data_IF_308222104501
#
_entry.id   IF_308222104501
#
_cell.length_a   1.000
_cell.length_b   1.000
_cell.length_c   1.000
_cell.angle_alpha   90.00
_cell.angle_beta   90.00
_cell.angle_gamma   90.00
#
_symmetry.space_group_name_H-M   'P 1'
#
loop_
_entity.id
_entity.type
_entity.pdbx_description
1 polymer ?
#
# COMPACT_ATOMS: atom_id res chain seq x y z
N UNK A 1 13.62 -4.14 15.48
CA UNK A 1 13.23 -5.63 15.00
C UNK A 1 13.99 -6.99 15.52
N UNK A 2 15.28 -6.64 15.60
CA UNK A 2 16.15 -8.18 16.38
C UNK A 2 15.84 -8.23 17.38
N UNK A 3 15.60 -6.98 18.45
CA UNK A 3 15.67 -7.29 19.93
C UNK A 3 14.15 -8.42 20.35
N UNK A 4 12.62 -8.06 19.57
CA UNK A 4 11.66 -8.43 19.91
C UNK A 4 11.53 -9.44 19.24
N UNK A 5 12.39 -10.22 18.05
CA UNK A 5 12.44 -11.71 17.72
C UNK A 5 13.38 -12.84 18.72
N UNK A 6 14.62 -12.03 18.95
CA UNK A 6 15.38 -12.51 20.01
C UNK A 6 14.71 -12.78 21.67
N UNK A 7 13.91 -11.22 21.85
CA UNK A 7 12.99 -11.97 23.02
C UNK A 7 12.46 -12.88 22.91
N UNK A 8 11.61 -13.11 21.85
CA UNK A 8 10.59 -14.83 21.53
C UNK A 8 11.68 -15.77 21.36
N UNK A 9 12.75 -15.68 20.84
CA UNK A 9 13.26 -16.76 20.65
C UNK A 9 14.35 -17.19 22.05
N UNK A 10 14.42 -16.47 22.48
CA UNK A 10 14.90 -16.59 24.24
C UNK A 10 14.23 -17.55 24.87
N UNK A 11 12.57 -17.17 25.11
CA UNK A 11 11.85 -17.88 25.72
C UNK A 11 11.03 -19.04 25.11
N UNK A 12 11.88 -19.47 24.00
CA UNK A 12 11.49 -20.83 23.49
C UNK A 12 12.80 -22.02 23.97
N UNK A 13 13.87 -21.33 24.94
CA UNK A 13 15.19 -21.92 25.43
C UNK A 13 15.63 -22.72 23.98
N UNK A 14 16.89 -23.98 24.78
CA UNK A 14 17.92 -24.16 24.00
C UNK A 14 17.04 -25.87 23.39
N UNK A 15 16.04 -25.93 23.36
CA UNK A 15 14.91 -26.91 22.67
C UNK A 15 14.31 -26.31 21.73
N UNK A 16 14.05 -25.98 20.67
CA UNK A 16 12.60 -25.57 19.93
C UNK A 16 11.67 -26.59 19.38
N UNK A 17 10.71 -27.12 20.35
CA UNK A 17 9.72 -27.47 20.57
C UNK A 17 8.91 -26.68 19.89
N UNK A 18 8.23 -26.62 18.50
CA UNK A 18 6.85 -26.08 18.32
C UNK A 18 5.83 -26.62 19.20
N UNK A 19 5.49 -26.92 19.75
CA UNK A 19 4.57 -27.10 20.67
C UNK A 19 5.00 -25.88 21.96
N UNK A 20 6.14 -25.64 22.42
CA UNK A 20 5.86 -24.01 23.21
C UNK A 20 5.61 -22.69 22.53
N UNK A 21 5.55 -22.91 21.32
CA UNK A 21 5.49 -21.29 20.47
C UNK A 21 3.62 -22.03 21.01
N UNK A 22 3.50 -22.50 20.78
CA UNK A 22 1.34 -22.41 21.28
C UNK A 22 0.86 -22.50 22.54
N UNK A 23 2.28 -22.20 23.14
CA UNK A 23 1.65 -22.07 24.67
C UNK A 23 1.88 -20.46 25.08
N UNK A 24 2.79 -19.65 24.02
CA UNK A 24 3.20 -18.16 24.61
C UNK A 24 1.61 -17.46 25.13
N UNK A 25 1.79 -16.46 25.89
CA UNK A 25 0.52 -15.67 25.94
C UNK A 25 0.49 -14.82 24.99
N UNK A 26 -0.76 -14.52 24.72
CA UNK A 26 -1.31 -13.96 23.76
C UNK A 26 -0.49 -12.38 23.45
N UNK A 27 -0.37 -11.80 24.49
CA UNK A 27 0.21 -10.16 24.66
C UNK A 27 1.74 -10.39 24.02
N UNK A 28 2.54 -12.13 24.06
CA UNK A 28 3.74 -11.60 23.20
C UNK A 28 3.95 -11.95 21.75
N UNK A 29 3.22 -12.48 21.53
CA UNK A 29 2.62 -12.52 20.29
C UNK A 29 1.96 -11.03 19.15
N UNK A 30 0.94 -10.26 20.72
CA UNK A 30 0.72 -9.12 20.14
C UNK A 30 2.02 -8.53 19.65
N UNK A 31 2.95 -8.26 21.17
CA UNK A 31 4.11 -7.45 20.98
C UNK A 31 4.76 -7.59 19.39
N UNK A 32 5.01 -9.09 18.94
CA UNK A 32 5.95 -9.97 18.05
C UNK A 32 5.70 -8.69 16.69
N UNK A 33 3.90 -9.24 16.11
CA UNK A 33 3.36 -8.62 15.17
C UNK A 33 3.24 -7.32 15.29
N UNK A 34 2.86 -6.77 16.06
CA UNK A 34 3.22 -4.90 16.21
C UNK A 34 4.40 -4.54 15.63
N UNK A 35 5.56 -4.98 16.48
CA UNK A 35 6.76 -4.49 16.26
C UNK A 35 7.41 -4.65 14.40
N UNK A 36 6.99 -6.20 13.91
CA UNK A 36 6.95 -6.05 12.64
C UNK A 36 6.51 -5.58 11.80
N UNK A 37 5.31 -5.52 12.24
CA UNK A 37 4.57 -4.21 11.12
C UNK A 37 4.89 -3.36 11.42
N UNK A 38 5.26 -2.89 12.46
CA UNK A 38 5.80 -1.24 11.92
C UNK A 38 7.44 -1.72 11.81
N UNK A 39 8.03 -2.52 11.09
CA UNK A 39 9.14 -2.64 10.55
C UNK A 39 9.12 -2.55 9.43
N UNK A 40 7.65 -3.41 8.78
CA UNK A 40 7.51 -3.63 7.13
C UNK A 40 6.79 -1.88 6.38
N UNK A 41 5.96 -1.31 8.07
CA UNK A 41 5.67 -0.15 7.32
C UNK A 41 6.71 0.64 7.08
N UNK A 42 8.01 0.71 7.47
CA UNK A 42 9.05 1.97 7.81
C UNK A 42 9.53 1.26 6.67
N UNK A 43 9.85 -0.25 6.44
CA UNK A 43 10.86 -0.63 5.51
C UNK A 43 9.77 -0.02 4.14
N UNK A 44 8.52 0.17 4.01
CA UNK A 44 7.87 0.06 2.58
C UNK A 44 7.97 1.62 2.25
N UNK A 45 8.12 2.38 3.38
CA UNK A 45 7.80 4.14 3.53
C UNK A 45 9.28 4.54 2.75
N UNK A 46 10.56 4.12 3.52
CA UNK A 46 11.61 4.14 3.03
C UNK A 46 11.88 3.53 1.49
N UNK A 47 11.29 2.37 1.14
CA UNK A 47 11.25 1.75 -0.58
C UNK A 47 10.65 2.43 -1.47
N UNK A 48 9.49 3.12 -0.81
CA UNK A 48 8.82 3.94 -1.77
C UNK A 48 9.56 5.26 -2.22
N UNK A 49 10.26 5.87 -1.23
CA UNK A 49 10.75 7.09 -1.17
C UNK A 49 11.81 7.41 -1.98
N UNK A 50 12.89 5.62 -1.79
CA UNK A 50 14.20 6.02 -2.57
C UNK A 50 13.92 5.50 -3.79
N UNK A 51 13.39 4.52 -4.38
CA UNK A 51 12.73 3.85 -5.37
C UNK A 51 11.44 4.21 -6.39
N UNK A 52 10.99 4.97 -5.80
CA UNK A 52 9.94 5.29 -6.61
C UNK A 52 10.35 6.41 -8.20
N UNK A 53 9.90 6.08 -8.79
CA UNK A 53 9.66 6.27 -10.54
C UNK A 53 8.87 7.16 -11.21
N UNK A 54 9.53 8.24 -11.44
CA UNK A 54 8.50 8.79 -12.77
C UNK A 54 8.48 9.33 -13.44
N UNK A 55 8.12 9.24 -14.12
CA UNK A 55 8.11 9.62 -15.55
C UNK A 55 6.91 10.33 -16.71
N UNK A 56 7.27 11.98 -16.59
CA UNK A 56 6.47 12.66 -17.48
C UNK A 56 6.53 13.03 -19.23
N UNK A 57 5.69 12.94 -20.24
CA UNK A 57 6.34 12.91 -21.40
C UNK A 57 5.07 13.35 -21.96
N UNK A 58 5.24 14.11 -23.35
CA UNK A 58 4.33 13.95 -24.01
C UNK A 58 4.14 12.94 -25.45
N UNK A 59 3.45 12.22 -25.19
CA UNK A 59 3.02 10.83 -25.94
C UNK A 59 1.97 11.23 -26.88
N UNK A 60 2.47 10.51 -28.14
CA UNK A 60 1.32 10.97 -29.65
C UNK A 60 0.28 9.47 -29.09
N UNK A 61 -0.97 9.53 -29.53
CA UNK A 61 -1.52 8.25 -29.98
C UNK A 61 -0.72 7.19 -30.73
N UNK A 62 -1.07 5.88 -30.52
CA UNK A 62 0.33 5.22 -30.99
C UNK A 62 1.51 5.11 -30.36
N UNK A 63 1.63 5.98 -30.06
CA UNK A 63 3.35 5.81 -29.28
C UNK A 63 3.30 5.42 -28.00
N UNK A 64 4.56 4.56 -28.06
CA UNK A 64 5.07 3.83 -26.43
C UNK A 64 6.58 4.59 -25.90
N UNK A 65 6.18 4.14 -24.07
CA UNK A 65 7.19 4.35 -23.60
C UNK A 65 8.01 3.78 -22.42
N UNK A 66 9.08 3.52 -21.77
CA UNK A 66 9.16 2.82 -20.79
C UNK A 66 9.49 3.17 -19.55
N UNK A 67 8.87 2.56 -18.28
CA UNK A 67 9.26 3.15 -16.94
C UNK A 67 9.63 1.78 -16.48
N UNK A 68 11.07 1.25 -15.81
CA UNK A 68 11.83 0.26 -15.62
C UNK A 68 11.45 -0.80 -16.46
N UNK A 69 11.07 -1.91 -16.04
CA UNK A 69 11.30 -2.90 -16.38
C UNK A 69 9.90 -3.44 -17.67
N UNK A 70 8.54 -2.30 -17.34
CA UNK A 70 7.61 -2.00 -18.19
C UNK A 70 7.29 -1.19 -19.42
N UNK A 71 6.78 -1.66 -20.57
CA UNK A 71 6.10 -0.79 -21.94
C UNK A 71 5.02 -0.72 -21.42
N UNK A 72 4.84 0.74 -21.89
CA UNK A 72 3.76 1.59 -22.31
C UNK A 72 2.99 1.90 -23.76
N UNK A 73 1.63 1.31 -24.29
CA UNK A 73 1.30 2.19 -25.33
C UNK A 73 0.22 3.02 -25.41
N UNK A 74 0.34 4.23 -25.66
CA UNK A 74 -0.81 4.72 -25.39
C UNK A 74 -2.08 4.43 -27.35
N UNK A 75 -2.90 3.33 -27.07
CA UNK A 75 -3.46 3.00 -28.13
C UNK A 75 -4.49 3.80 -28.57
N UNK A 76 -5.32 4.61 -27.93
CA UNK A 76 -6.07 5.58 -28.60
C UNK A 76 -7.06 6.17 -27.01
N UNK A 77 -7.08 7.41 -27.50
CA UNK A 77 -7.53 8.43 -26.26
C UNK A 77 -9.19 8.54 -26.92
N UNK A 78 -10.43 8.69 -26.08
CA UNK A 78 -11.92 8.97 -26.84
C UNK A 78 -12.48 9.59 -25.62
N UNK A 79 -13.29 10.26 -26.14
CA UNK A 79 -14.50 11.08 -25.08
C UNK A 79 -15.49 10.29 -24.87
N UNK A 80 -16.14 10.01 -23.30
CA UNK A 80 -16.56 9.06 -22.83
C UNK A 80 -17.38 10.17 -21.43
N UNK A 81 -19.30 9.79 -22.22
CA UNK A 81 -19.78 10.81 -21.66
C UNK A 81 -20.53 9.74 -20.25
N UNK A 82 -19.86 10.44 -18.97
CA UNK A 82 -20.51 9.52 -17.65
C UNK A 82 -21.84 10.14 -17.49
N UNK A 83 -22.67 10.03 -16.34
CA UNK A 83 -24.15 10.09 -15.86
C UNK A 83 -23.99 11.92 -15.34
N UNK A 84 -23.14 12.21 -14.98
CA UNK A 84 -22.81 13.94 -14.67
C UNK A 84 -21.44 14.61 -14.92
N UNK A 85 -21.01 13.78 -15.86
CA UNK A 85 -19.51 14.29 -15.90
C UNK A 85 -18.90 14.01 -17.65
N UNK A 86 -18.27 14.73 -18.20
CA UNK A 86 -17.39 14.66 -19.54
C UNK A 86 -16.04 13.72 -19.28
N UNK A 87 -15.70 12.50 -19.89
CA UNK A 87 -14.71 12.29 -19.84
C UNK A 87 -13.82 11.93 -21.25
N UNK A 88 -12.45 12.00 -20.80
CA UNK A 88 -11.11 12.25 -22.17
C UNK A 88 -10.84 10.69 -21.06
N UNK A 89 -10.67 10.05 -21.53
CA UNK A 89 -10.18 8.35 -21.99
C UNK A 89 -9.26 8.22 -22.41
N UNK A 90 -7.69 7.73 -21.97
CA UNK A 90 -7.33 6.90 -22.22
C UNK A 90 -6.92 5.34 -22.68
N UNK A 91 -6.63 4.56 -23.52
CA UNK A 91 -6.72 3.33 -23.46
C UNK A 91 -4.93 2.91 -23.51
N UNK A 92 -4.27 2.48 -22.79
CA UNK A 92 -3.03 2.45 -22.94
C UNK A 92 -2.82 0.77 -22.29
N UNK A 93 -1.75 -0.41 -22.49
CA UNK A 93 -1.30 -1.59 -22.91
C UNK A 93 -0.31 -1.21 -22.39
N UNK A 94 -0.03 -2.01 -21.04
CA UNK A 94 1.14 -2.20 -20.07
C UNK A 94 1.51 -3.33 -20.58
N UNK A 95 3.09 -3.91 -20.98
CA UNK A 95 3.72 -5.01 -21.62
C UNK A 95 5.22 -5.17 -20.79
N UNK A 96 5.34 -6.17 -20.56
CA UNK A 96 6.95 -6.82 -19.52
C UNK A 96 6.96 -7.85 -20.47
N UNK A 97 8.26 -7.80 -21.31
CA UNK A 97 9.04 -8.75 -21.63
C UNK A 97 8.54 -9.41 -23.31
N UNK A 98 8.04 -8.05 -23.61
CA UNK A 98 6.85 -8.41 -24.56
C UNK A 98 5.72 -9.60 -24.34
N UNK A 99 5.23 -9.94 -23.03
CA UNK A 99 3.95 -10.00 -22.52
C UNK A 99 3.27 -8.77 -22.12
N UNK A 100 2.03 -8.50 -22.66
CA UNK A 100 0.84 -8.31 -22.43
C UNK A 100 0.58 -8.42 -21.11
N UNK A 101 0.24 -7.51 -20.19
CA UNK A 101 0.09 -7.83 -18.56
C UNK A 101 -0.95 -7.35 -18.64
N UNK A 102 -1.58 -6.01 -18.66
CA UNK A 102 -3.33 -4.99 -18.27
C UNK A 102 -3.35 -4.13 -19.18
N UNK A 103 -4.63 -3.71 -19.38
CA UNK A 103 -4.43 -2.44 -20.05
C UNK A 103 -4.99 -1.35 -18.84
N UNK A 104 -4.78 -0.28 -19.04
CA UNK A 104 -5.09 0.81 -18.37
C UNK A 104 -5.82 1.84 -19.12
N UNK A 105 -6.81 2.52 -17.92
CA UNK A 105 -7.57 3.45 -18.68
C UNK A 105 -7.86 4.37 -17.71
N UNK A 106 -7.05 5.71 -17.56
CA UNK A 106 -6.86 6.92 -16.95
C UNK A 106 -7.98 7.45 -17.80
N UNK A 107 -8.56 8.65 -16.66
CA UNK A 107 -9.66 9.27 -17.34
C UNK A 107 -9.08 10.79 -16.78
N UNK A 108 -9.46 12.07 -17.62
CA UNK A 108 -9.75 13.11 -17.21
C UNK A 108 -11.59 13.62 -17.66
N UNK A 109 -11.62 13.60 -16.21
CA UNK A 109 -13.00 13.84 -16.15
C UNK A 109 -13.99 15.50 -15.58
N UNK A 110 -14.56 15.76 -16.62
CA UNK A 110 -14.98 17.63 -16.55
C UNK A 110 -16.28 17.33 -15.40
N UNK A 111 -16.64 18.10 -14.70
CA UNK A 111 -17.77 18.25 -14.61
C UNK A 111 -18.65 19.30 -14.40
N UNK A 112 -19.54 19.71 -15.39
CA UNK A 112 -20.34 21.03 -16.23
C UNK A 112 -20.82 21.87 -14.88
N UNK A 113 -21.63 20.90 -14.14
CA UNK A 113 -21.92 21.86 -12.63
C UNK A 113 -21.58 21.94 -11.84
N UNK A 114 -20.04 21.33 -11.39
CA UNK A 114 -19.55 21.85 -10.37
C UNK A 114 -18.50 22.51 -11.21
N UNK A 115 -17.95 22.61 -12.40
CA UNK A 115 -17.08 23.65 -13.31
C UNK A 115 -15.79 23.45 -12.26
N UNK A 116 -15.64 22.41 -12.67
CA UNK A 116 -14.27 21.09 -11.95
C UNK A 116 -13.72 20.04 -12.70
N UNK A 117 -12.74 19.85 -13.40
CA UNK A 117 -12.23 18.61 -13.35
C UNK A 117 -11.21 18.20 -12.61
N UNK A 118 -11.09 17.06 -12.86
CA UNK A 118 -10.32 16.05 -11.86
C UNK A 118 -9.79 15.06 -12.87
N UNK A 119 -9.19 14.35 -12.34
CA UNK A 119 -8.12 13.63 -12.99
C UNK A 119 -8.58 12.07 -12.32
N UNK A 120 -8.53 10.74 -12.74
CA UNK A 120 -8.80 9.89 -12.35
C UNK A 120 -7.52 8.59 -12.97
N UNK A 121 -6.91 8.50 -11.96
CA UNK A 121 -5.27 7.77 -12.49
C UNK A 121 -5.84 6.04 -12.30
N UNK A 122 -4.90 5.41 -13.65
CA UNK A 122 -5.23 4.48 -13.91
C UNK A 122 -4.60 3.62 -13.40
N UNK A 123 -4.56 2.28 -12.08
CA UNK A 123 -3.25 1.90 -11.39
C UNK A 123 -3.71 0.34 -11.34
N UNK A 124 -2.27 -0.53 -11.86
CA UNK A 124 -1.82 -2.04 -11.32
C UNK A 124 -1.41 -2.04 -10.54
N UNK A 125 -1.88 -2.72 -9.86
CA UNK A 125 -2.02 -3.12 -8.20
C UNK A 125 -1.05 -4.08 -8.00
N UNK A 126 0.12 -4.48 -7.55
CA UNK A 126 0.81 -5.54 -7.17
C UNK A 126 1.19 -6.13 -6.15
N UNK A 127 1.44 -7.29 -5.36
CA UNK A 127 2.21 -7.24 -4.12
C UNK A 127 3.61 -6.27 -3.96
N UNK A 128 4.54 -6.53 -4.97
CA UNK A 128 5.78 -5.98 -4.69
C UNK A 128 6.01 -4.65 -5.61
N UNK A 129 4.77 -3.70 -6.25
CA UNK A 129 4.90 -2.41 -6.85
C UNK A 129 3.83 -2.18 -7.28
N UNK A 130 2.97 -0.95 -7.27
CA UNK A 130 2.06 -0.56 -8.52
C UNK A 130 2.30 0.55 -9.38
N UNK A 131 1.97 0.51 -10.36
CA UNK A 131 2.29 1.25 -11.90
C UNK A 131 0.88 1.93 -11.58
N UNK A 132 1.01 3.34 -11.45
CA UNK A 132 0.31 4.75 -11.69
C UNK A 132 0.10 4.95 -12.90
N UNK A 133 -0.54 5.23 -13.34
CA UNK A 133 -0.50 6.25 -15.20
C UNK A 133 -1.83 7.23 -15.20
N UNK A 134 -1.23 8.63 -15.41
CA UNK A 134 -2.30 9.92 -15.29
C UNK A 134 -2.31 10.31 -17.02
N UNK A 135 -3.82 10.27 -17.57
CA UNK A 135 -3.98 11.07 -18.36
C UNK A 135 -3.87 13.12 -18.19
N UNK A 136 -2.88 13.70 -19.13
CA UNK A 136 -2.75 14.56 -18.65
C UNK A 136 -3.65 15.69 -19.53
N UNK A 137 -3.23 16.82 -20.24
CA UNK A 137 -3.75 17.58 -20.98
C UNK A 137 -2.96 17.41 -22.71
N UNK A 138 -4.43 17.47 -23.30
CA UNK A 138 -3.76 17.74 -24.81
C UNK A 138 -2.73 18.29 -25.16
N UNK A 139 -2.02 18.18 -25.69
CA UNK A 139 -0.33 19.24 -25.87
C UNK A 139 -0.82 19.83 -27.82
N UNK A 140 -1.57 18.65 -28.28
CA UNK A 140 -1.27 18.80 -29.72
C UNK A 140 -2.75 17.71 -30.46
N UNK A 141 -2.71 17.62 -31.63
CA UNK A 141 -4.19 17.27 -31.93
C UNK A 141 -4.22 15.64 -31.86
N UNK A 142 -3.32 15.24 -32.14
CA UNK A 142 -3.03 13.57 -31.50
C UNK A 142 -1.92 13.32 -30.27
N UNK A 143 -1.47 14.06 -29.51
CA UNK A 143 -0.48 13.97 -28.28
C UNK A 143 -0.93 14.51 -27.35
N UNK A 144 -0.67 13.61 -26.33
CA UNK A 144 -1.11 13.88 -24.81
C UNK A 144 -0.03 13.75 -23.77
N UNK A 145 0.25 14.51 -22.50
CA UNK A 145 0.47 14.76 -21.80
C UNK A 145 0.50 13.36 -20.82
N UNK A 146 1.29 12.30 -21.02
CA UNK A 146 1.11 10.99 -19.45
C UNK A 146 2.09 11.55 -18.54
N UNK A 147 1.84 10.81 -17.21
CA UNK A 147 2.49 11.27 -16.04
C UNK A 147 2.11 9.52 -15.47
N UNK A 148 3.36 8.93 -15.79
CA UNK A 148 3.46 7.73 -14.98
C UNK A 148 4.52 7.64 -13.86
N UNK A 149 4.22 6.26 -12.82
CA UNK A 149 4.66 6.54 -12.02
C UNK A 149 4.71 4.82 -11.61
N UNK A 150 5.77 4.59 -10.84
CA UNK A 150 6.09 3.20 -10.41
C UNK A 150 6.39 2.95 -9.74
N UNK A 151 5.86 2.55 -8.49
CA UNK A 151 5.49 2.63 -6.62
C UNK A 151 6.30 1.30 -6.34
N UNK A 152 7.48 0.66 -6.04
CA UNK A 152 7.23 -0.16 -5.59
C UNK A 152 7.14 -0.98 -3.72
N UNK A 153 6.63 -1.38 -3.41
CA UNK A 153 5.96 -2.05 -1.92
C UNK A 153 5.01 -1.10 -0.75
N UNK A 154 4.23 -0.55 -2.38
CA UNK A 154 3.30 1.03 -1.23
C UNK A 154 1.73 -0.27 -1.19
N UNK A 155 1.83 -1.38 -1.19
CA UNK A 155 0.73 -2.14 -0.55
C UNK A 155 1.11 -2.65 0.81
N UNK A 156 2.67 -3.00 1.14
CA UNK A 156 3.55 -3.51 2.52
C UNK A 156 2.97 -2.44 3.42
N UNK A 157 2.72 -1.03 3.22
CA UNK A 157 2.32 0.42 4.08
C UNK A 157 1.46 -0.68 4.73
N UNK A 158 0.21 -0.75 3.96
CA UNK A 158 -1.06 -1.17 4.28
C UNK A 158 -0.99 -1.78 5.19
N UNK A 159 -0.19 -3.48 4.57
CA UNK A 159 -0.32 -4.86 5.22
C UNK A 159 0.71 -4.81 6.36
N UNK A 160 1.88 -4.12 6.87
CA UNK A 160 2.19 -2.96 8.19
C UNK A 160 1.46 -2.84 9.18
N UNK A 161 0.83 -1.74 8.49
CA UNK A 161 -0.72 -1.38 9.45
C UNK A 161 -1.43 -2.14 9.87
N UNK A 162 -1.93 -3.25 8.85
CA UNK A 162 -2.55 -4.31 9.14
C UNK A 162 -2.10 -5.11 10.44
N UNK A 163 -1.06 -5.78 10.22
CA UNK A 163 -0.11 -6.72 11.18
C UNK A 163 0.12 -5.94 12.43
N UNK A 164 0.48 -4.56 12.69
CA UNK A 164 0.08 -3.76 13.94
C UNK A 164 -1.10 -3.50 14.18
N UNK A 165 -2.53 -3.51 13.48
CA UNK A 165 -3.53 -3.72 13.92
C UNK A 165 -3.88 -5.03 14.43
N UNK A 166 -3.79 -5.94 14.11
CA UNK A 166 -3.76 -7.25 14.63
C UNK A 166 -2.62 -7.80 15.79
N UNK A 167 -1.62 -7.09 15.95
CA UNK A 167 -0.62 -7.32 16.94
C UNK A 167 -1.76 -6.56 18.25
N UNK A 168 -1.91 -5.37 18.05
CA UNK A 168 -2.41 -4.69 19.17
C UNK A 168 -3.97 -5.85 19.95
N UNK A 169 -4.59 -6.11 19.02
CA UNK A 169 -5.96 -6.73 18.92
C UNK A 169 -5.56 -8.25 19.63
N UNK A 170 -4.57 -9.15 19.04
CA UNK A 170 -4.32 -10.22 19.97
C UNK A 170 -3.77 -9.56 22.20
N UNK A 171 -2.90 -8.62 21.56
CA UNK A 171 -2.35 -7.91 23.09
C UNK A 171 -3.75 -7.59 24.34
N UNK A 172 -4.65 -7.18 23.32
CA UNK A 172 -6.12 -6.86 24.08
C UNK A 172 -6.85 -7.53 24.74
N UNK A 173 -6.77 -9.06 23.38
CA UNK A 173 -7.35 -10.57 24.39
C UNK A 173 -6.91 -10.68 24.94
N UNK A 174 -5.49 -10.74 25.97
CA UNK A 174 -5.23 -11.11 26.63
C UNK A 174 -5.82 -10.92 28.08
N UNK A 175 -6.12 -11.86 28.67
CA UNK A 175 -6.96 -11.91 29.79
C UNK A 175 -6.29 -11.33 31.08
N UNK A 176 -4.47 -11.52 31.17
CA UNK A 176 -3.74 -11.54 32.39
C UNK A 176 -3.47 -9.89 31.95
N UNK A 177 -3.47 -8.77 31.15
CA UNK A 177 -2.86 -7.71 31.16
C UNK A 177 -4.29 -6.84 32.47
N UNK A 178 -5.56 -7.76 31.59
CA UNK A 178 -7.14 -7.19 32.31
C UNK A 178 -7.11 -7.55 34.26
N UNK A 179 -6.39 -8.75 34.34
CA UNK A 179 -6.36 -8.94 35.84
C UNK A 179 -5.59 -8.05 36.78
N UNK A 180 -4.28 -7.62 36.37
CA UNK A 180 -3.33 -6.93 36.81
C UNK A 180 -3.52 -5.18 36.73
N UNK A 181 -4.31 -4.79 36.14
CA UNK A 181 -4.63 -3.20 36.34
C UNK A 181 -5.66 -3.47 37.33
N UNK A 182 -6.75 -4.90 37.92
CA UNK A 182 -8.06 -4.87 38.54
C UNK A 182 -7.00 -4.46 40.30
N UNK A 183 -6.10 -5.39 40.15
CA UNK A 183 -5.36 -5.68 41.16
C UNK A 183 -4.77 -4.43 41.93
N UNK A 184 -4.41 -3.83 40.84
CA UNK A 184 -3.46 -2.58 41.17
C UNK A 184 -4.61 -1.29 42.01
N UNK A 185 -5.95 -1.33 41.36
CA UNK A 185 -6.83 -0.41 41.93
C UNK A 185 -7.62 -0.67 43.08
N UNK A 186 -7.28 -1.98 43.67
CA UNK A 186 -8.07 -2.62 44.67
C UNK A 186 -7.17 -2.26 45.97
N UNK A 187 -5.21 -2.13 45.67
CA UNK A 187 -4.55 -1.57 46.44
C UNK A 187 -4.54 -0.47 46.93
N UNK A 188 -5.02 0.14 46.05
CA UNK A 188 -4.94 2.29 45.98
C UNK A 188 -6.00 2.76 47.33
N UNK A 189 -7.13 1.83 47.07
CA UNK A 189 -8.10 2.26 47.98
C UNK A 189 -8.10 1.26 49.10
N UNK A 190 -6.96 0.42 49.33
CA UNK A 190 -6.94 -0.25 51.11
C UNK A 190 -6.16 0.26 51.72
N UNK A 191 -5.06 1.48 51.34
CA UNK A 191 -4.44 2.87 51.71
C UNK A 191 -4.96 3.63 52.06
N UNK A 192 -5.91 4.36 52.77
CA UNK A 192 -6.80 5.24 52.84
C UNK A 192 -7.65 5.00 53.68
N UNK A 193 -7.33 4.14 54.88
CA UNK A 193 -7.72 4.02 56.09
C UNK A 193 -7.55 3.95 57.67
#
# INVERSE_FOLDING_TARGET
>A
MIGTSVDLLSKLGSSPKITRLIFLPRADYGKFFAHVGLGVTMFAISAVSSWEKEDIRVVPVGGSWTIGSYNLKLNEVMKVRGPNYFSTMGVISVSKKGVELTTLRPEKRNYPIAQMATTEAAIDYRIFRDLYVVLGDQQSDKAWTVRTYLKPFTNWIWSGCALMALGGFLSLTDRRLRIAVGSSRKKSIGQTV
#
